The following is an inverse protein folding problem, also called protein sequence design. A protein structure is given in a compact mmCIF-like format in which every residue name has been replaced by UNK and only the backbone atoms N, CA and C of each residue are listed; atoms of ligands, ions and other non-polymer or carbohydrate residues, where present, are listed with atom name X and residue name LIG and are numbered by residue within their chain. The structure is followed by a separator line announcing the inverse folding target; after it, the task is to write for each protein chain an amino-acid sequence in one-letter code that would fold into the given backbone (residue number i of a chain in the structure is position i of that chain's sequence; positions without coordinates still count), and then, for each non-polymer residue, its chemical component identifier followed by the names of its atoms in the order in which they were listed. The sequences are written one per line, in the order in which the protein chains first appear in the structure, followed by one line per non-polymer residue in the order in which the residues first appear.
data_IF_505146574481
#
_entry.id   IF_505146574481
#
_cell.length_a   1.000
_cell.length_b   1.000
_cell.length_c   1.000
_cell.angle_alpha   90.00
_cell.angle_beta   90.00
_cell.angle_gamma   90.00
#
_symmetry.space_group_name_H-M   'P 1'
#
loop_
_entity.id
_entity.type
_entity.pdbx_description
1 polymer ?
#
# COMPACT_ATOMS: atom_id res chain seq x y z
N UNK A 1 0.86 55.21 3.59
CA UNK A 1 1.08 55.50 5.35
C UNK A 1 1.66 54.03 6.26
N UNK A 2 3.12 53.71 5.23
CA UNK A 2 3.98 53.63 6.51
C UNK A 2 3.67 53.05 7.77
N UNK A 3 4.51 51.79 8.19
CA UNK A 3 5.40 51.71 9.27
C UNK A 3 5.58 49.82 9.23
N UNK A 4 6.31 49.29 8.52
CA UNK A 4 7.73 49.19 8.99
C UNK A 4 7.35 48.58 11.00
N UNK A 5 8.46 47.60 11.21
CA UNK A 5 8.86 46.60 12.15
C UNK A 5 8.26 45.72 12.81
N UNK A 6 9.69 44.92 12.75
CA UNK A 6 10.74 44.78 13.03
C UNK A 6 11.34 43.11 12.84
N UNK A 7 12.43 43.04 12.87
CA UNK A 7 13.52 41.60 13.03
C UNK A 7 13.68 41.38 14.29
N UNK A 8 13.87 40.56 14.93
CA UNK A 8 14.45 39.85 16.08
C UNK A 8 14.86 38.34 16.31
N UNK A 9 16.33 38.68 16.22
CA UNK A 9 16.72 37.26 15.97
C UNK A 9 17.15 36.67 17.62
N UNK A 10 17.22 35.32 17.55
CA UNK A 10 17.82 34.35 18.50
C UNK A 10 18.38 33.19 18.03
N UNK A 11 19.74 33.21 18.07
CA UNK A 11 20.78 32.59 18.32
C UNK A 11 20.32 32.01 20.02
N UNK A 12 20.86 30.78 19.63
CA UNK A 12 21.30 29.78 20.91
C UNK A 12 21.89 28.78 20.45
N UNK A 13 23.01 28.09 20.28
CA UNK A 13 24.17 27.37 20.81
C UNK A 13 23.65 26.12 20.81
N UNK A 14 24.69 25.72 20.03
CA UNK A 14 25.37 24.36 19.91
C UNK A 14 26.09 24.12 21.01
N UNK A 15 26.11 22.72 21.71
CA UNK A 15 27.44 22.30 22.82
C UNK A 15 27.22 21.09 21.90
N UNK A 16 28.43 21.37 21.25
CA UNK A 16 29.38 20.21 21.45
C UNK A 16 29.99 19.61 22.10
N UNK A 17 29.87 18.39 22.69
CA UNK A 17 31.11 17.81 23.80
C UNK A 17 31.48 16.49 23.23
N UNK A 18 32.81 16.27 22.79
CA UNK A 18 33.45 15.20 22.31
C UNK A 18 34.31 14.89 23.68
N UNK A 19 34.04 13.96 24.00
CA UNK A 19 35.06 13.49 25.16
C UNK A 19 35.90 11.90 24.31
N UNK A 20 37.01 12.10 24.30
CA UNK A 20 38.00 11.53 23.39
C UNK A 20 38.94 10.40 24.32
N UNK A 21 39.51 9.89 23.37
CA UNK A 21 40.08 8.19 23.73
C UNK A 21 40.87 8.34 24.62
N UNK A 22 40.83 6.72 25.43
CA UNK A 22 41.46 6.22 26.04
C UNK A 22 41.79 4.72 25.96
N UNK A 23 43.13 4.42 25.63
CA UNK A 23 43.25 3.00 25.35
C UNK A 23 44.62 2.71 26.65
N UNK A 24 43.99 1.76 26.91
CA UNK A 24 45.11 0.52 27.44
C UNK A 24 44.30 -1.07 27.76
N UNK A 25 45.56 -1.54 27.14
CA UNK A 25 45.40 -3.06 26.71
C UNK A 25 45.46 -3.64 28.66
N UNK A 26 44.50 -4.72 28.29
CA UNK A 26 45.34 -6.29 28.78
C UNK A 26 44.57 -6.91 29.13
N UNK A 27 44.12 -8.68 28.63
CA UNK A 27 44.09 -9.63 28.50
C UNK A 27 42.88 -10.12 29.71
N UNK A 28 41.69 -11.28 29.54
CA UNK A 28 41.10 -11.57 28.89
C UNK A 28 40.14 -12.45 30.38
N UNK A 29 38.73 -12.56 30.19
CA UNK A 29 37.78 -13.91 31.15
C UNK A 29 36.79 -13.74 30.10
N UNK A 30 36.40 -14.78 30.12
CA UNK A 30 35.53 -15.44 29.23
C UNK A 30 33.98 -14.94 29.53
N UNK A 31 32.83 -15.66 29.07
CA UNK A 31 31.62 -14.70 28.43
C UNK A 31 30.36 -14.82 29.63
N UNK A 32 29.86 -13.67 29.48
CA UNK A 32 28.90 -13.79 30.29
C UNK A 32 27.71 -13.16 28.79
N UNK A 33 27.02 -13.65 28.29
CA UNK A 33 25.99 -13.73 27.62
C UNK A 33 25.00 -13.67 28.09
N UNK A 34 24.76 -12.34 28.08
CA UNK A 34 23.36 -11.63 28.15
C UNK A 34 23.00 -10.50 26.77
N UNK A 35 22.69 -11.39 25.89
CA UNK A 35 21.99 -11.18 25.07
C UNK A 35 20.50 -10.93 25.34
N UNK A 36 20.30 -9.45 25.75
CA UNK A 36 18.95 -8.43 25.68
C UNK A 36 18.36 -8.04 24.30
N UNK A 37 18.29 -9.49 23.20
CA UNK A 37 17.81 -9.03 22.53
C UNK A 37 16.04 -8.04 22.94
N UNK A 38 16.60 -7.08 22.15
CA UNK A 38 15.61 -5.83 22.29
C UNK A 38 14.60 -5.91 21.06
N UNK A 39 13.86 -6.90 21.00
CA UNK A 39 12.70 -7.07 19.83
C UNK A 39 12.18 -5.81 20.19
N UNK A 40 12.32 -4.82 19.96
CA UNK A 40 11.69 -4.02 19.08
C UNK A 40 11.10 -4.43 18.21
N UNK A 41 9.30 -4.39 18.48
CA UNK A 41 8.62 -5.45 17.88
C UNK A 41 8.28 -4.45 16.43
N UNK A 42 8.43 -4.89 15.22
CA UNK A 42 7.71 -3.30 14.12
C UNK A 42 6.50 -3.55 14.63
N UNK A 43 5.96 -1.98 14.43
CA UNK A 43 4.78 -1.61 14.38
C UNK A 43 4.43 -2.34 12.52
N UNK A 44 3.23 -3.00 12.62
CA UNK A 44 2.61 -3.69 11.62
C UNK A 44 2.55 -2.49 10.24
N UNK A 45 2.56 -2.86 9.06
CA UNK A 45 2.49 -1.48 8.44
C UNK A 45 1.08 -1.85 7.55
N UNK A 46 0.29 -0.92 7.56
CA UNK A 46 -0.72 -0.69 7.16
C UNK A 46 -0.92 0.28 5.49
N UNK A 47 -1.69 -0.87 4.91
CA UNK A 47 -2.13 -0.50 3.70
C UNK A 47 -3.45 -0.54 3.12
N UNK A 48 -3.89 0.38 2.04
CA UNK A 48 -5.33 0.16 2.07
C UNK A 48 -5.25 -0.36 0.36
N UNK A 49 -6.14 -2.04 0.31
CA UNK A 49 -6.25 -2.86 -0.57
C UNK A 49 -7.66 -2.33 -1.22
N UNK A 50 -7.92 -2.08 -2.21
CA UNK A 50 -8.98 -1.74 -3.04
C UNK A 50 -9.10 -2.72 -4.19
N UNK A 51 -10.61 -3.35 -4.40
CA UNK A 51 -10.91 -4.16 -4.99
C UNK A 51 -12.49 -3.27 -5.47
N UNK A 52 -12.91 -3.59 -7.63
CA UNK A 52 -14.10 -3.54 -7.72
C UNK A 52 -14.11 -4.83 -8.63
N UNK A 53 -15.31 -4.70 -9.37
CA UNK A 53 -16.00 -5.76 -9.66
C UNK A 53 -17.69 -5.76 -9.64
N UNK A 54 -18.52 -6.60 -10.71
CA UNK A 54 -19.54 -6.47 -10.69
C UNK A 54 -20.16 -7.39 -9.66
N UNK A 55 -20.82 -6.37 -8.62
CA UNK A 55 -21.23 -7.13 -7.52
C UNK A 55 -23.15 -6.86 -7.61
N UNK A 56 -23.46 -5.93 -9.06
CA UNK A 56 -24.91 -6.62 -9.28
C UNK A 56 -24.94 -6.29 -10.11
N UNK A 57 -25.88 -7.13 -11.23
CA UNK A 57 -26.52 -6.94 -12.85
C UNK A 57 -26.03 -8.46 -13.12
N UNK A 58 -25.63 -9.04 -14.57
CA UNK A 58 -25.62 -9.87 -14.84
C UNK A 58 -23.99 -11.11 -14.61
N UNK A 59 -23.26 -10.51 -14.36
CA UNK A 59 -22.02 -10.54 -14.25
C UNK A 59 -21.67 -10.47 -12.49
N UNK A 60 -22.86 -10.58 -11.24
CA UNK A 60 -22.62 -10.08 -10.25
C UNK A 60 -21.93 -11.58 -9.27
N UNK A 61 -22.20 -12.40 -9.88
CA UNK A 61 -21.40 -13.83 -9.78
C UNK A 61 -19.80 -14.07 -9.83
N UNK A 62 -19.44 -13.64 -10.69
CA UNK A 62 -18.19 -13.21 -10.73
C UNK A 62 -16.92 -12.21 -9.78
N UNK A 63 -18.31 -11.34 -9.75
CA UNK A 63 -17.73 -10.31 -9.26
C UNK A 63 -17.64 -10.49 -7.75
N UNK A 64 -18.27 -11.37 -7.15
CA UNK A 64 -19.04 -11.38 -5.69
C UNK A 64 -17.71 -12.16 -5.48
N UNK A 65 -17.58 -13.14 -5.99
CA UNK A 65 -16.56 -14.64 -5.90
C UNK A 65 -15.13 -13.70 -6.29
N UNK A 66 -14.55 -12.55 -6.51
CA UNK A 66 -13.84 -11.89 -6.62
C UNK A 66 -13.48 -11.10 -5.28
N UNK A 67 -14.25 -10.27 -4.74
CA UNK A 67 -14.36 -9.59 -3.49
C UNK A 67 -14.53 -10.24 -2.44
N UNK A 68 -15.36 -11.71 -2.44
CA UNK A 68 -15.40 -12.36 -1.48
C UNK A 68 -14.14 -13.14 -1.03
N UNK A 69 -13.39 -13.30 -2.33
CA UNK A 69 -11.99 -14.18 -2.12
C UNK A 69 -10.90 -13.57 -1.74
N UNK A 70 -11.01 -11.88 -1.69
CA UNK A 70 -9.87 -10.98 -1.25
C UNK A 70 -10.61 -10.47 -0.14
N UNK A 71 -11.17 -10.36 0.40
CA UNK A 71 -11.87 -10.15 1.77
C UNK A 71 -11.44 -11.20 2.75
N UNK A 72 -11.33 -12.22 2.64
CA UNK A 72 -11.12 -13.42 2.88
C UNK A 72 -9.54 -13.14 3.30
N UNK A 73 -9.02 -13.33 2.11
CA UNK A 73 -7.75 -13.18 1.94
C UNK A 73 -6.96 -12.24 3.35
N UNK A 74 -7.82 -10.91 3.04
CA UNK A 74 -7.32 -9.72 4.21
C UNK A 74 -7.67 -10.09 5.10
N UNK A 75 -8.66 -10.82 5.58
CA UNK A 75 -8.96 -11.10 7.22
C UNK A 75 -8.21 -12.20 7.87
N UNK A 76 -7.49 -13.04 6.85
CA UNK A 76 -6.30 -14.00 7.20
C UNK A 76 -5.63 -13.85 7.42
N UNK A 77 -4.94 -12.60 6.67
CA UNK A 77 -3.55 -12.19 6.80
C UNK A 77 -3.95 -10.74 8.03
N UNK A 78 -4.50 -9.88 8.55
CA UNK A 78 -4.85 -9.26 9.39
C UNK A 78 -4.84 -10.12 10.58
N UNK A 79 -5.12 -11.10 10.50
CA UNK A 79 -5.67 -11.87 12.23
C UNK A 79 -3.94 -12.88 12.13
N UNK A 80 -2.81 -13.00 11.34
CA UNK A 80 -2.05 -13.62 11.35
C UNK A 80 -0.52 -12.36 12.49
N UNK A 81 0.73 -13.15 12.32
CA UNK A 81 1.06 -12.20 12.74
C UNK A 81 2.50 -11.40 12.00
N UNK A 82 1.30 -11.43 10.56
CA UNK A 82 2.18 -10.87 9.59
C UNK A 82 2.43 -9.13 10.02
N UNK A 83 3.45 -8.65 9.72
CA UNK A 83 4.53 -7.43 9.94
C UNK A 83 3.51 -6.38 8.84
N UNK A 84 2.35 -6.67 7.95
CA UNK A 84 2.01 -6.07 7.12
C UNK A 84 0.16 -6.77 7.28
N UNK A 85 -0.37 -5.57 6.53
CA UNK A 85 -1.98 -5.40 7.49
C UNK A 85 -2.68 -4.69 6.01
N UNK A 86 -4.13 -4.99 6.27
CA UNK A 86 -4.54 -3.86 5.00
C UNK A 86 -5.99 -3.63 5.43
N UNK A 87 -6.25 -2.40 5.09
CA UNK A 87 -7.15 -2.09 5.28
C UNK A 87 -7.99 -2.13 3.82
N UNK A 88 -9.18 -2.71 3.86
CA UNK A 88 -9.94 -3.02 2.53
C UNK A 88 -11.15 -1.79 2.00
N UNK A 89 -10.75 -1.85 0.71
CA UNK A 89 -12.59 -0.82 0.66
C UNK A 89 -12.50 -1.49 -1.15
N UNK A 90 -13.81 -1.72 -1.11
CA UNK A 90 -14.82 -2.86 -2.26
C UNK A 90 -15.73 -1.63 -2.99
N UNK A 91 -16.12 -1.66 -4.24
CA UNK A 91 -17.23 -0.88 -5.08
C UNK A 91 -17.65 -1.91 -6.20
N UNK A 92 -18.62 -1.76 -6.77
CA UNK A 92 -19.48 -2.28 -7.51
C UNK A 92 -19.45 -1.21 -9.01
N UNK A 93 -18.39 -1.90 -10.08
CA UNK A 93 -18.33 -1.63 -10.79
C UNK A 93 -19.23 -1.88 -11.96
N UNK A 94 -20.66 -2.44 -11.87
CA UNK A 94 -21.55 -3.57 -12.82
C UNK A 94 -21.21 -4.20 -14.22
N UNK A 95 -19.68 -4.06 -14.26
CA UNK A 95 -18.75 -4.79 -15.13
C UNK A 95 -18.86 -3.91 -16.43
N UNK A 96 -18.94 -2.52 -16.01
CA UNK A 96 -18.77 -1.51 -16.88
C UNK A 96 -17.91 -0.51 -16.44
N UNK A 97 -16.86 -0.28 -18.15
CA UNK A 97 -15.33 0.34 -17.52
C UNK A 97 -15.46 1.79 -17.17
N UNK A 98 -16.32 3.01 -17.36
CA UNK A 98 -16.76 4.06 -17.10
C UNK A 98 -16.62 3.66 -15.35
N UNK A 99 -17.83 2.96 -14.84
CA UNK A 99 -17.93 2.65 -14.08
C UNK A 99 -16.75 2.71 -12.76
N UNK A 100 -15.98 1.42 -13.63
CA UNK A 100 -15.04 0.87 -12.77
C UNK A 100 -13.65 1.96 -12.71
N UNK A 101 -13.49 2.88 -13.71
CA UNK A 101 -12.62 3.89 -13.17
C UNK A 101 -13.16 5.18 -12.38
N UNK A 102 -14.68 5.58 -12.17
CA UNK A 102 -15.23 6.01 -11.59
C UNK A 102 -14.92 5.04 -9.90
N UNK A 103 -15.08 3.98 -9.54
CA UNK A 103 -15.40 2.89 -8.25
C UNK A 103 -13.81 3.42 -7.87
N UNK A 104 -12.30 3.24 -9.10
CA UNK A 104 -11.10 3.04 -8.83
C UNK A 104 -10.45 4.90 -8.21
N UNK A 105 -11.44 5.47 -9.05
CA UNK A 105 -10.84 6.80 -8.77
C UNK A 105 -11.61 7.49 -7.20
N UNK A 106 -12.82 6.79 -6.78
CA UNK A 106 -13.61 7.17 -5.36
C UNK A 106 -12.34 6.73 -4.30
N UNK A 107 -11.31 4.89 -5.04
CA UNK A 107 -10.90 4.71 -3.67
C UNK A 107 -9.49 5.11 -3.89
N UNK A 108 -9.32 5.71 -4.42
CA UNK A 108 -7.68 6.84 -4.31
C UNK A 108 -7.94 7.81 -3.91
N UNK A 109 -9.25 8.38 -3.98
CA UNK A 109 -9.62 9.47 -2.96
C UNK A 109 -9.41 8.94 -1.73
N UNK A 110 -9.99 7.85 -1.36
CA UNK A 110 -9.98 7.04 0.03
C UNK A 110 -8.64 6.43 0.82
N UNK A 111 -7.26 6.73 -0.72
CA UNK A 111 -6.34 6.34 -0.24
C UNK A 111 -5.78 5.14 -0.13
N UNK A 112 -6.21 4.37 -1.54
CA UNK A 112 -5.67 3.36 -1.82
C UNK A 112 -3.97 3.33 -2.51
N UNK A 113 -3.81 1.95 -2.20
CA UNK A 113 -2.26 2.10 -2.44
C UNK A 113 -2.11 0.82 -3.62
N UNK A 114 -3.24 -0.01 -3.81
CA UNK A 114 -2.83 -1.42 -4.20
C UNK A 114 -4.37 -1.60 -4.83
N UNK A 115 -4.35 -2.10 -5.93
CA UNK A 115 -5.67 -2.44 -6.83
C UNK A 115 -5.67 -4.15 -6.87
N UNK A 116 -6.67 -5.05 -6.58
CA UNK A 116 -6.90 -6.05 -6.93
C UNK A 116 -8.42 -6.57 -7.18
N UNK A 117 -8.49 -6.50 -8.76
CA UNK A 117 -9.55 -6.14 -9.55
C UNK A 117 -9.39 -5.49 -11.04
N UNK A 118 -9.88 -4.55 -11.67
CA UNK A 118 -11.62 -5.26 -11.84
C UNK A 118 -11.36 -6.81 -12.06
N UNK A 119 -12.84 -7.24 -12.00
CA UNK A 119 -13.27 -8.78 -12.54
C UNK A 119 -13.14 -8.86 -13.81
N UNK A 120 -13.64 -7.79 -14.68
CA UNK A 120 -14.26 -8.70 -15.97
C UNK A 120 -13.05 -7.29 -16.82
N UNK A 121 -12.92 -8.50 -17.93
CA UNK A 121 -12.07 -8.21 -19.18
C UNK A 121 -12.16 -6.24 -19.60
N UNK A 122 -13.69 -5.99 -19.91
CA UNK A 122 -13.98 -4.21 -20.59
C UNK A 122 -13.51 -3.65 -19.27
N UNK A 123 -14.05 -3.60 -17.99
CA UNK A 123 -13.45 -3.03 -17.05
C UNK A 123 -11.94 -2.67 -16.51
N UNK A 124 -11.42 -4.19 -16.54
CA UNK A 124 -9.87 -4.03 -16.97
C UNK A 124 -8.99 -3.35 -17.52
N UNK A 125 -9.11 -3.69 -18.60
CA UNK A 125 -8.58 -2.55 -19.73
C UNK A 125 -8.79 -0.94 -19.30
N UNK A 126 -9.71 -0.88 -19.30
CA UNK A 126 -9.98 1.05 -18.86
C UNK A 126 -9.07 1.29 -17.93
N UNK A 127 -9.67 0.79 -16.50
CA UNK A 127 -8.93 0.98 -15.26
C UNK A 127 -7.29 0.92 -15.62
N UNK A 128 -6.79 -0.22 -16.13
CA UNK A 128 -5.31 -0.50 -16.71
C UNK A 128 -4.79 0.49 -17.34
N UNK A 129 -5.68 0.75 -17.84
CA UNK A 129 -4.85 2.37 -18.63
C UNK A 129 -4.99 4.01 -17.93
N UNK A 130 -5.66 3.76 -16.61
CA UNK A 130 -5.55 4.82 -15.75
C UNK A 130 -4.04 4.34 -14.52
N UNK A 131 -4.59 3.71 -13.98
CA UNK A 131 -3.44 2.72 -13.01
C UNK A 131 -1.94 2.35 -13.48
N UNK A 132 -1.66 2.17 -14.81
CA UNK A 132 -0.15 2.93 -15.57
C UNK A 132 0.01 3.89 -16.07
N UNK A 133 -0.51 4.65 -16.08
CA UNK A 133 -0.25 6.77 -16.08
C UNK A 133 -0.12 6.86 -14.44
N UNK A 134 -0.48 6.28 -13.51
CA UNK A 134 -0.80 6.63 -12.37
C UNK A 134 0.49 5.88 -11.92
N UNK A 135 0.77 4.56 -11.65
CA UNK A 135 1.50 4.05 -11.48
C UNK A 135 1.32 3.04 -10.32
N UNK A 136 -0.04 2.96 -10.16
CA UNK A 136 -0.57 2.46 -9.22
C UNK A 136 -0.53 0.63 -9.79
N UNK A 137 -0.07 0.07 -8.71
CA UNK A 137 -0.20 -1.41 -8.61
C UNK A 137 -1.66 -2.26 -9.00
N UNK A 138 -1.79 -2.89 -9.81
CA UNK A 138 -3.14 -3.35 -9.89
C UNK A 138 -2.86 -5.00 -10.64
N UNK A 139 -3.64 -6.18 -9.93
CA UNK A 139 -3.90 -7.37 -10.16
C UNK A 139 -5.25 -7.78 -10.39
N UNK A 140 -5.39 -7.90 -11.83
CA UNK A 140 -6.94 -8.73 -12.04
C UNK A 140 -7.11 -9.92 -12.06
N UNK A 141 -7.90 -10.35 -10.54
CA UNK A 141 -7.92 -12.04 -10.84
C UNK A 141 -8.64 -12.89 -12.09
N UNK A 142 -9.51 -12.20 -12.84
CA UNK A 142 -10.43 -12.99 -13.38
C UNK A 142 -10.38 -12.47 -14.77
N UNK A 143 -10.20 -11.24 -15.22
CA UNK A 143 -9.68 -11.04 -16.89
C UNK A 143 -8.95 -11.49 -17.51
N UNK A 144 -9.02 -12.09 -18.47
CA UNK A 144 -8.50 -12.99 -19.46
C UNK A 144 -7.58 -12.50 -20.90
N UNK A 145 -8.21 -11.22 -21.13
CA UNK A 145 -7.76 -10.90 -22.71
C UNK A 145 -6.04 -10.21 -22.35
N UNK A 146 -5.36 -10.73 -22.70
CA UNK A 146 -4.11 -10.02 -22.75
C UNK A 146 -3.66 -8.69 -22.78
N UNK A 147 -4.55 -7.99 -23.62
CA UNK A 147 -4.89 -6.66 -23.61
C UNK A 147 -4.95 -5.82 -22.45
N UNK A 148 -4.82 -6.11 -21.48
CA UNK A 148 -4.92 -6.40 -19.93
C UNK A 148 -3.80 -5.33 -19.70
N UNK A 149 -2.50 -6.36 -19.81
CA UNK A 149 -1.02 -6.24 -19.63
C UNK A 149 -0.06 -5.54 -20.23
N UNK A 150 -0.57 -5.28 -21.73
CA UNK A 150 -0.22 -4.93 -22.78
C UNK A 150 0.71 -4.10 -22.68
N UNK A 151 1.65 -3.81 -22.63
CA UNK A 151 2.55 -2.71 -23.04
C UNK A 151 2.49 -1.89 -21.09
N UNK A 152 2.17 -2.46 -20.22
CA UNK A 152 1.99 -2.54 -18.59
C UNK A 152 2.81 -2.91 -17.87
N UNK A 153 4.47 -2.99 -17.24
CA UNK A 153 4.72 -3.39 -16.13
C UNK A 153 4.41 -3.06 -14.76
N UNK A 154 3.12 -2.59 -14.12
CA UNK A 154 2.52 -2.10 -13.25
C UNK A 154 1.36 -2.90 -12.90
N UNK A 155 0.78 -3.65 -14.00
CA UNK A 155 -0.70 -4.10 -14.67
C UNK A 155 0.01 -5.75 -14.22
N UNK A 156 -1.16 -6.53 -13.70
CA UNK A 156 -0.50 -8.08 -14.09
C UNK A 156 -2.51 -8.79 -13.76
N UNK A 157 -2.17 -10.32 -14.24
CA UNK A 157 -3.54 -10.90 -14.60
C UNK A 157 -2.97 -12.15 -13.99
N UNK A 158 -3.90 -13.06 -13.67
CA UNK A 158 -3.63 -14.25 -12.94
C UNK A 158 -4.40 -15.54 -14.03
N UNK A 159 -5.29 -14.78 -15.08
CA UNK A 159 -5.64 -15.71 -15.93
C UNK A 159 -4.68 -15.75 -17.29
#
# INVERSE_FOLDING_TARGET
MKKKFAAMFMAAAMVFTMAACGQKADTPDTPSTDGSGDQSGAEAQTFVLGTCGPLTGGYAIYGQAVVNGAELAVEEINASDSAVKFTFLKQDDEGDGEKAINAYNDMMDKGMQVLVGPTTTGASIAVAAVTNTERTFMLTPSASSPDVTADKDNVFQVC
#
